data_IF_256189928643
#
_entry.id   IF_256189928643
#
_cell.length_a   1.000
_cell.length_b   1.000
_cell.length_c   1.000
_cell.angle_alpha   90.00
_cell.angle_beta   90.00
_cell.angle_gamma   90.00
#
_symmetry.space_group_name_H-M   'P 1'
#
loop_
_entity.id
_entity.type
_entity.pdbx_description
1 polymer ?
#
# COMPACT_ATOMS: atom_id res chain seq x y z
N UNK A 1 -13.30 -8.45 -21.81
CA UNK A 1 -13.53 -10.18 -21.52
C UNK A 1 -11.93 -10.29 -20.53
N UNK A 2 -12.15 -10.28 -19.64
CA UNK A 2 -10.95 -10.67 -18.18
C UNK A 2 -10.55 -11.70 -17.99
N UNK A 3 -9.77 -12.50 -18.75
CA UNK A 3 -9.22 -14.28 -18.54
C UNK A 3 -8.56 -13.69 -17.29
N UNK A 4 -9.31 -14.35 -15.77
CA UNK A 4 -8.68 -14.66 -14.70
C UNK A 4 -7.97 -16.05 -15.47
N UNK A 5 -6.36 -16.20 -14.97
CA UNK A 5 -5.79 -17.16 -15.18
C UNK A 5 -5.51 -17.64 -13.70
N UNK A 6 -6.45 -18.85 -13.54
CA UNK A 6 -6.47 -19.81 -12.54
C UNK A 6 -4.53 -19.91 -12.47
N UNK A 7 -3.98 -19.58 -11.56
CA UNK A 7 -2.63 -20.11 -11.40
C UNK A 7 -2.48 -21.23 -10.30
N UNK A 8 -3.06 -22.27 -10.97
CA UNK A 8 -2.90 -23.49 -10.52
C UNK A 8 -1.67 -23.84 -10.19
N UNK A 9 -0.44 -23.98 -9.56
CA UNK A 9 0.65 -24.25 -9.43
C UNK A 9 1.22 -24.59 -8.18
N UNK A 10 0.90 -25.83 -7.68
CA UNK A 10 1.51 -26.57 -6.64
C UNK A 10 2.68 -26.56 -6.95
N UNK A 11 3.72 -25.62 -6.44
CA UNK A 11 4.70 -25.07 -6.14
C UNK A 11 5.44 -25.80 -4.94
N UNK A 12 5.72 -27.44 -5.15
CA UNK A 12 6.48 -27.67 -3.95
C UNK A 12 7.78 -27.28 -4.07
N UNK A 13 8.12 -26.83 -2.46
CA UNK A 13 9.67 -25.50 -2.97
C UNK A 13 10.60 -26.64 -1.86
N UNK A 14 11.26 -27.35 -2.38
CA UNK A 14 12.49 -28.21 -2.13
C UNK A 14 13.37 -27.50 -1.38
N UNK A 15 13.24 -26.99 -0.26
CA UNK A 15 13.93 -26.40 0.91
C UNK A 15 15.43 -27.31 0.82
N UNK A 16 16.09 -27.38 0.27
CA UNK A 16 17.68 -27.59 0.66
C UNK A 16 18.18 -26.76 2.18
N UNK A 17 17.49 -27.16 3.08
CA UNK A 17 18.63 -26.70 4.13
C UNK A 17 19.92 -27.70 4.21
N UNK A 18 21.04 -27.10 3.87
CA UNK A 18 22.50 -27.09 4.53
C UNK A 18 22.65 -26.07 4.85
N UNK A 19 22.83 -25.83 6.38
CA UNK A 19 23.26 -24.89 7.41
C UNK A 19 23.13 -25.45 8.97
N UNK A 20 24.35 -25.95 8.59
CA UNK A 20 24.87 -26.15 10.29
C UNK A 20 25.48 -25.12 10.95
N UNK A 21 24.90 -25.43 12.13
CA UNK A 21 25.03 -25.03 13.74
C UNK A 21 25.90 -23.37 13.69
N UNK A 22 25.75 -22.80 14.67
CA UNK A 22 26.42 -21.61 15.07
C UNK A 22 25.43 -20.73 15.60
N UNK A 23 24.82 -20.16 16.70
CA UNK A 23 24.69 -18.75 17.31
C UNK A 23 25.39 -17.36 16.65
N UNK A 24 24.03 -16.34 17.05
CA UNK A 24 24.45 -14.62 16.29
C UNK A 24 24.11 -14.59 14.69
N UNK A 25 22.71 -14.21 14.90
CA UNK A 25 21.90 -13.35 13.73
C UNK A 25 22.19 -13.48 12.39
N UNK A 26 22.57 -14.51 11.74
CA UNK A 26 22.97 -15.29 10.33
C UNK A 26 21.67 -14.91 9.56
N UNK A 27 21.92 -14.15 8.91
CA UNK A 27 21.28 -12.84 7.76
C UNK A 27 21.34 -14.55 6.42
N UNK A 28 20.06 -15.08 6.52
CA UNK A 28 20.11 -16.16 5.70
C UNK A 28 19.89 -15.87 4.44
N UNK A 29 21.10 -15.92 3.33
CA UNK A 29 20.44 -15.72 1.57
C UNK A 29 20.06 -16.69 0.49
N UNK A 30 19.46 -16.55 0.37
CA UNK A 30 19.23 -17.94 -0.75
C UNK A 30 18.94 -17.31 -1.94
N UNK A 31 19.74 -17.57 -3.81
CA UNK A 31 18.90 -16.98 -4.94
C UNK A 31 18.93 -18.09 -5.12
N UNK A 32 17.58 -18.79 -6.12
CA UNK A 32 17.37 -19.29 -7.13
C UNK A 32 17.01 -18.84 -8.42
N UNK A 33 17.45 -19.45 -9.65
CA UNK A 33 17.10 -18.97 -10.73
C UNK A 33 16.46 -20.13 -11.67
N UNK A 34 14.99 -19.67 -12.29
CA UNK A 34 13.89 -20.82 -12.96
C UNK A 34 13.66 -19.87 -14.04
N UNK A 35 13.65 -20.42 -15.38
CA UNK A 35 13.65 -19.78 -16.72
C UNK A 35 13.41 -18.61 -16.61
N UNK A 36 14.77 -17.88 -16.38
CA UNK A 36 14.95 -16.73 -16.56
C UNK A 36 14.28 -15.91 -15.30
N UNK A 37 13.48 -16.62 -14.46
CA UNK A 37 13.36 -15.56 -13.06
C UNK A 37 13.72 -15.71 -12.10
N UNK A 38 14.64 -14.81 -11.18
CA UNK A 38 15.65 -14.86 -10.35
C UNK A 38 14.50 -14.61 -9.10
N UNK A 39 14.59 -15.66 -7.73
CA UNK A 39 13.57 -15.73 -6.57
C UNK A 39 15.20 -15.55 -5.52
N UNK A 40 15.37 -14.31 -4.95
CA UNK A 40 15.65 -14.40 -3.86
C UNK A 40 14.79 -14.26 -2.17
N UNK A 41 15.15 -15.14 -1.40
CA UNK A 41 14.50 -14.63 -0.20
C UNK A 41 16.00 -14.07 0.89
N UNK A 42 15.77 -13.42 1.43
CA UNK A 42 16.57 -12.97 2.70
C UNK A 42 15.85 -12.90 4.03
N UNK A 43 16.36 -13.13 5.03
CA UNK A 43 16.31 -12.45 6.37
C UNK A 43 16.45 -13.50 7.61
N UNK A 44 16.27 -12.78 8.83
CA UNK A 44 16.58 -13.94 10.05
C UNK A 44 14.00 -13.97 10.31
N UNK A 45 14.28 -14.34 11.70
CA UNK A 45 13.23 -14.04 12.13
C UNK A 45 12.56 -12.85 12.05
N UNK A 46 13.12 -12.04 12.04
CA UNK A 46 12.40 -10.98 12.06
C UNK A 46 12.42 -10.26 10.87
N UNK A 47 13.54 -9.94 9.86
CA UNK A 47 13.43 -9.40 8.96
C UNK A 47 12.92 -10.18 6.96
N UNK A 48 12.44 -11.40 7.50
CA UNK A 48 12.19 -11.99 6.17
C UNK A 48 11.53 -11.41 5.12
N UNK A 49 11.98 -11.33 4.03
CA UNK A 49 12.11 -10.88 2.30
C UNK A 49 12.00 -11.99 1.36
N UNK A 50 11.06 -11.68 0.98
CA UNK A 50 11.20 -12.53 -0.65
C UNK A 50 10.56 -11.31 -1.69
N UNK A 51 11.92 -11.82 -2.99
CA UNK A 51 11.75 -10.61 -4.16
C UNK A 51 12.15 -11.52 -5.19
N UNK A 52 11.15 -11.31 -6.04
CA UNK A 52 10.78 -12.24 -7.55
C UNK A 52 11.54 -10.97 -8.82
N UNK A 53 12.54 -11.65 -8.87
CA UNK A 53 13.19 -10.38 -10.37
C UNK A 53 13.02 -11.18 -11.89
N UNK A 54 11.94 -10.93 -12.80
CA UNK A 54 12.34 -10.94 -14.34
C UNK A 54 13.21 -10.47 -14.70
N UNK A 55 13.07 -10.91 -16.18
CA UNK A 55 14.52 -10.47 -16.92
C UNK A 55 14.61 -8.94 -17.28
N UNK A 56 13.26 -8.79 -17.33
CA UNK A 56 13.10 -7.13 -18.06
C UNK A 56 13.07 -6.28 -17.03
N UNK A 57 14.02 -6.55 -15.41
CA UNK A 57 13.97 -5.81 -14.74
C UNK A 57 13.22 -5.20 -13.61
N UNK A 58 11.86 -5.99 -14.22
CA UNK A 58 10.64 -6.12 -12.99
C UNK A 58 10.75 -6.87 -11.45
N UNK A 59 10.39 -6.16 -10.33
CA UNK A 59 10.33 -6.66 -9.26
C UNK A 59 9.40 -6.62 -8.37
N UNK A 60 9.20 -7.75 -7.75
CA UNK A 60 7.88 -7.85 -6.92
C UNK A 60 8.58 -8.11 -5.37
N UNK A 61 8.51 -7.67 -4.10
CA UNK A 61 9.55 -7.93 -3.06
C UNK A 61 8.01 -7.71 -2.08
N UNK A 62 8.08 -9.56 -1.29
CA UNK A 62 7.06 -9.43 -0.05
C UNK A 62 8.12 -9.27 1.34
N UNK A 63 7.61 -8.59 1.66
CA UNK A 63 8.15 -8.03 2.89
C UNK A 63 7.20 -8.28 4.53
N UNK A 64 7.92 -9.67 5.08
CA UNK A 64 6.94 -10.09 5.93
C UNK A 64 7.64 -9.49 7.72
N UNK A 65 8.33 -8.93 7.37
CA UNK A 65 9.29 -7.49 8.54
C UNK A 65 7.90 -6.37 8.66
N UNK A 66 7.77 -6.14 7.76
CA UNK A 66 6.53 -4.69 7.49
C UNK A 66 4.86 -5.27 7.59
N UNK A 67 4.50 -5.85 8.12
CA UNK A 67 3.63 -6.80 8.05
C UNK A 67 2.89 -7.59 6.90
N UNK A 68 3.56 -7.78 6.22
CA UNK A 68 3.17 -8.33 4.61
C UNK A 68 3.10 -7.17 3.62
N UNK A 69 3.72 -5.92 4.00
CA UNK A 69 3.80 -5.51 2.59
C UNK A 69 4.43 -6.06 1.19
N UNK A 70 3.42 -5.52 0.21
CA UNK A 70 4.24 -6.07 -1.11
C UNK A 70 4.29 -4.83 -1.78
N UNK A 71 5.82 -4.79 -2.50
CA UNK A 71 6.06 -3.53 -3.36
C UNK A 71 6.09 -4.59 -4.78
N UNK A 72 5.90 -3.75 -5.23
CA UNK A 72 5.80 -4.10 -6.87
C UNK A 72 6.96 -2.56 -7.48
N UNK A 73 7.46 -3.47 -8.46
CA UNK A 73 8.45 -2.28 -9.05
C UNK A 73 9.18 -2.48 -10.27
N UNK A 74 9.33 -1.26 -11.29
CA UNK A 74 9.49 -1.77 -12.45
C UNK A 74 10.51 -0.75 -12.86
N UNK A 75 11.13 -0.17 -14.21
CA UNK A 75 11.93 0.65 -14.65
C UNK A 75 11.12 2.33 -13.80
N UNK A 76 10.06 2.37 -14.37
CA UNK A 76 9.25 3.94 -14.34
C UNK A 76 8.01 3.63 -13.00
N UNK A 77 8.17 2.61 -12.39
CA UNK A 77 7.25 2.61 -11.67
C UNK A 77 7.48 2.05 -10.49
N UNK A 78 6.96 2.10 -8.88
CA UNK A 78 6.97 1.85 -7.66
C UNK A 78 5.89 1.80 -7.47
N UNK A 79 5.29 0.60 -6.67
CA UNK A 79 3.74 0.76 -6.24
C UNK A 79 4.18 -0.24 -4.77
N UNK A 80 3.77 0.31 -3.41
CA UNK A 80 4.40 -0.62 -2.13
C UNK A 80 2.73 -0.43 -1.79
N UNK A 81 1.88 -1.49 -1.39
CA UNK A 81 0.69 -1.78 -0.65
C UNK A 81 0.80 -2.56 0.51
N UNK A 82 -0.29 -2.34 1.53
CA UNK A 82 -0.15 -2.73 3.03
C UNK A 82 0.13 -2.25 3.77
N UNK A 83 0.62 -2.56 5.36
CA UNK A 83 0.46 -1.53 6.25
C UNK A 83 2.35 -0.57 6.27
N UNK A 84 2.34 -0.65 5.33
CA UNK A 84 3.13 0.74 4.51
C UNK A 84 2.61 2.25 5.25
N UNK A 85 3.42 3.04 6.05
CA UNK A 85 2.44 4.19 7.00
C UNK A 85 2.52 5.11 5.89
N UNK A 86 1.00 5.22 5.54
CA UNK A 86 1.16 6.65 4.42
C UNK A 86 0.81 8.21 5.24
N UNK A 87 1.81 8.73 5.51
CA UNK A 87 1.72 9.81 6.38
C UNK A 87 1.08 10.59 5.89
N UNK A 88 0.85 11.81 6.90
CA UNK A 88 0.64 13.32 6.52
C UNK A 88 1.30 14.20 5.34
N UNK A 89 2.91 14.12 5.63
CA UNK A 89 3.76 14.17 4.42
C UNK A 89 3.17 13.55 2.92
N UNK A 90 2.88 12.38 2.20
CA UNK A 90 2.18 11.59 2.08
C UNK A 90 0.94 12.17 1.22
N UNK A 91 0.04 12.36 1.96
CA UNK A 91 -1.28 13.00 1.79
C UNK A 91 -1.20 14.60 1.23
N UNK A 92 -0.54 15.54 2.02
CA UNK A 92 -0.71 16.93 1.76
C UNK A 92 -2.01 17.44 3.16
N UNK A 93 -2.38 16.30 3.51
CA UNK A 93 -3.68 17.03 4.66
C UNK A 93 -3.29 16.18 5.46
N UNK A 94 -3.31 16.89 6.79
CA UNK A 94 -3.59 15.97 8.21
C UNK A 94 -4.79 14.48 7.98
N UNK A 95 -3.52 13.33 8.78
CA UNK A 95 -4.65 12.62 9.11
C UNK A 95 -6.02 12.78 9.56
N UNK A 96 -7.45 11.76 10.16
CA UNK A 96 -8.53 12.43 10.96
C UNK A 96 -8.25 11.80 12.13
N UNK A 97 -8.12 12.73 13.53
CA UNK A 97 -7.75 12.82 14.75
C UNK A 97 -8.22 11.44 15.65
N UNK A 98 -9.20 11.24 14.74
CA UNK A 98 -10.15 10.08 15.80
C UNK A 98 -10.03 8.68 14.82
N UNK A 99 -9.05 8.35 13.77
CA UNK A 99 -9.04 7.25 12.60
C UNK A 99 -8.49 6.58 13.19
N UNK A 100 -7.95 5.18 13.05
CA UNK A 100 -7.26 3.97 13.55
C UNK A 100 -7.16 3.50 11.98
N UNK A 101 -5.80 2.95 11.84
CA UNK A 101 -5.37 2.37 10.37
C UNK A 101 -6.63 1.12 9.94
N UNK A 102 -7.05 0.49 8.85
CA UNK A 102 -7.39 -0.24 8.33
C UNK A 102 -6.34 -1.53 8.34
N UNK A 103 -7.34 -2.83 8.67
CA UNK A 103 -6.54 -3.75 8.29
C UNK A 103 -6.17 -4.16 7.01
N UNK A 104 -6.59 -3.52 5.93
CA UNK A 104 -6.37 -3.74 4.57
C UNK A 104 -5.26 -2.70 3.90
N UNK A 105 -4.66 -1.65 5.75
CA UNK A 105 -3.67 -0.96 4.99
C UNK A 105 -3.58 0.55 4.31
N UNK A 106 -2.82 1.02 3.98
CA UNK A 106 -2.33 1.92 3.31
C UNK A 106 -1.36 1.67 1.79
N UNK A 107 -1.46 2.41 0.70
CA UNK A 107 -0.84 2.16 -0.72
C UNK A 107 0.28 3.50 -1.24
N UNK A 108 0.84 3.38 -1.17
CA UNK A 108 1.94 4.35 -2.07
C UNK A 108 2.15 3.99 -3.25
N UNK A 109 2.25 4.95 -4.47
CA UNK A 109 2.41 5.02 -5.82
C UNK A 109 3.80 5.90 -5.88
N UNK A 110 4.55 5.58 -6.86
CA UNK A 110 5.59 6.64 -7.30
C UNK A 110 5.65 6.50 -8.84
N UNK A 111 5.72 7.12 -9.50
CA UNK A 111 5.86 7.13 -11.06
C UNK A 111 6.89 8.59 -11.47
N UNK A 112 7.36 8.45 -12.78
CA UNK A 112 8.20 9.61 -12.65
C UNK A 112 7.79 10.98 -12.42
N UNK A 113 6.96 11.20 -13.19
CA UNK A 113 6.09 12.51 -13.31
C UNK A 113 5.19 13.16 -11.70
N UNK A 114 4.72 11.89 -11.02
CA UNK A 114 3.91 11.96 -10.31
C UNK A 114 4.07 11.19 -8.78
N UNK A 115 3.31 11.51 -7.70
CA UNK A 115 3.40 10.65 -6.26
C UNK A 115 1.94 10.48 -6.48
N UNK A 116 1.47 8.75 -5.78
CA UNK A 116 0.06 9.58 -4.83
C UNK A 116 0.15 7.99 -3.89
N UNK A 117 -0.97 8.22 -2.90
CA UNK A 117 -0.88 7.62 -1.63
C UNK A 117 -2.66 7.75 -1.28
N UNK A 118 -3.09 6.04 -1.01
CA UNK A 118 -4.28 6.28 -0.51
C UNK A 118 -3.79 5.44 0.90
N UNK A 119 -4.88 6.11 1.74
CA UNK A 119 -4.85 5.49 3.24
C UNK A 119 -6.25 5.38 3.16
N UNK A 120 -6.24 4.05 4.18
CA UNK A 120 -7.64 3.10 4.46
C UNK A 120 -7.84 3.37 6.08
N UNK A 121 -8.59 4.17 6.61
CA UNK A 121 -8.58 4.14 8.33
C UNK A 121 -10.50 4.26 8.39
N UNK A 122 -10.55 3.67 9.97
CA UNK A 122 -11.72 3.58 10.28
C UNK A 122 -11.91 4.97 11.29
N UNK A 123 -13.15 5.62 11.25
CA UNK A 123 -14.01 6.30 13.07
C UNK A 123 -14.82 6.13 13.16
N UNK A 124 -15.32 6.24 14.78
CA UNK A 124 -16.45 5.65 14.87
C UNK A 124 -17.37 7.13 14.80
N UNK A 125 -16.76 8.21 13.98
CA UNK A 125 -17.37 9.41 13.41
C UNK A 125 -18.21 9.35 12.64
N UNK A 126 -19.61 10.21 12.26
CA UNK A 126 -20.04 10.10 10.68
C UNK A 126 -19.75 10.88 10.02
N UNK A 127 -19.83 10.32 8.93
CA UNK A 127 -19.34 10.67 7.71
C UNK A 127 -19.32 12.26 7.49
N UNK A 128 -20.40 13.09 8.06
CA UNK A 128 -20.41 14.50 7.43
C UNK A 128 -19.63 15.11 8.19
N UNK A 129 -18.80 14.60 9.94
CA UNK A 129 -17.98 15.12 10.66
C UNK A 129 -16.54 15.59 9.88
N UNK A 130 -16.64 14.28 9.25
CA UNK A 130 -15.12 13.53 8.54
C UNK A 130 -14.91 14.69 7.42
N UNK A 131 -16.70 14.61 6.54
CA UNK A 131 -16.33 15.52 5.72
C UNK A 131 -15.88 17.59 6.14
N UNK A 132 -16.63 17.77 6.95
CA UNK A 132 -16.65 19.20 7.68
C UNK A 132 -14.80 19.55 8.40
N UNK A 133 -14.00 18.42 8.79
CA UNK A 133 -12.85 18.13 8.66
C UNK A 133 -11.94 18.35 7.36
N UNK A 134 -12.61 18.23 6.76
CA UNK A 134 -11.16 18.27 5.23
C UNK A 134 -11.90 18.92 4.25
N UNK A 135 -12.75 19.38 4.14
CA UNK A 135 -13.15 20.37 3.40
C UNK A 135 -12.53 21.54 3.18
N UNK A 136 -12.24 22.23 4.49
CA UNK A 136 -11.92 23.88 4.32
C UNK A 136 -10.19 23.16 4.24
N UNK A 137 -9.64 22.13 4.23
CA UNK A 137 -8.07 21.90 3.60
C UNK A 137 -8.14 22.11 2.49
N UNK A 138 -8.84 21.86 1.61
CA UNK A 138 -8.99 21.61 0.49
C UNK A 138 -9.69 23.21 -1.00
N UNK A 139 -8.56 23.18 -1.53
CA UNK A 139 -9.30 24.28 -2.71
C UNK A 139 -10.05 23.28 -3.85
N UNK A 140 -11.20 24.46 -4.28
CA UNK A 140 -11.83 23.85 -5.10
C UNK A 140 -12.78 22.32 -4.59
N UNK A 141 -13.15 22.69 -3.59
CA UNK A 141 -13.64 20.90 -3.05
C UNK A 141 -14.95 21.06 -2.94
N UNK A 142 -15.31 19.52 -3.57
CA UNK A 142 -16.52 19.50 -3.84
C UNK A 142 -17.52 17.97 -3.24
N UNK A 143 -18.02 18.38 -2.61
CA UNK A 143 -18.61 17.17 -2.18
C UNK A 143 -20.32 16.29 -2.97
N UNK A 144 -20.31 15.15 -2.82
CA UNK A 144 -21.44 14.57 -3.72
C UNK A 144 -21.32 13.41 -2.88
N UNK A 145 -22.92 13.04 -3.05
CA UNK A 145 -23.42 11.58 -1.75
C UNK A 145 -24.04 12.20 -0.34
N UNK A 146 -24.65 11.13 -0.24
CA UNK A 146 -25.41 11.62 1.11
C UNK A 146 -26.17 10.56 2.07
N UNK A 147 -26.01 10.22 3.08
CA UNK A 147 -26.35 9.52 4.22
C UNK A 147 -24.62 8.40 4.22
N UNK A 148 -25.02 7.44 4.32
CA UNK A 148 -24.23 6.04 4.55
C UNK A 148 -22.72 6.47 3.42
N UNK A 149 -22.73 7.02 2.23
CA UNK A 149 -21.49 7.13 1.44
C UNK A 149 -21.67 9.10 0.88
N UNK A 150 -20.70 9.27 1.36
CA UNK A 150 -19.94 10.31 0.85
C UNK A 150 -18.55 10.35 0.10
N UNK A 151 -18.63 11.51 -0.61
CA UNK A 151 -17.82 11.64 -1.80
C UNK A 151 -16.69 13.02 -1.18
N UNK A 152 -16.00 13.22 -1.15
CA UNK A 152 -15.37 14.93 -1.44
C UNK A 152 -14.43 14.75 -2.35
N UNK A 153 -14.12 15.92 -2.97
CA UNK A 153 -12.62 15.78 -4.23
C UNK A 153 -12.58 17.22 -3.86
N UNK A 154 -11.19 17.63 -4.06
CA UNK A 154 -10.64 18.84 -4.48
C UNK A 154 -9.52 18.79 -4.63
N UNK A 155 -8.40 19.92 -4.66
CA UNK A 155 -7.21 19.87 -4.51
C UNK A 155 -6.39 20.38 -3.43
N UNK A 156 -5.08 19.92 -3.12
CA UNK A 156 -4.20 19.90 -1.76
C UNK A 156 -2.83 20.82 -2.54
N UNK A 157 -3.19 22.11 -2.52
CA UNK A 157 -2.23 22.90 -2.50
C UNK A 157 -2.16 23.45 -3.98
N UNK A 158 -1.28 23.63 -4.85
CA UNK A 158 -1.15 23.65 -6.36
C UNK A 158 -1.34 22.64 -7.46
N UNK A 159 -0.78 21.73 -6.79
CA UNK A 159 -0.43 20.46 -7.85
C UNK A 159 -0.96 19.21 -7.55
N UNK A 160 -1.43 19.13 -6.00
CA UNK A 160 -1.54 17.81 -5.75
C UNK A 160 -4.06 17.54 -5.79
N UNK A 161 -3.80 16.94 -6.00
CA UNK A 161 -5.70 16.07 -6.21
C UNK A 161 -5.61 15.47 -4.98
N UNK A 162 -6.77 15.75 -4.09
CA UNK A 162 -7.75 15.18 -3.60
C UNK A 162 -9.09 14.69 -3.81
N UNK A 163 -9.19 13.12 -3.23
CA UNK A 163 -10.13 12.30 -3.18
C UNK A 163 -10.51 11.78 -2.16
N UNK A 164 -11.06 11.46 -1.36
CA UNK A 164 -12.02 10.72 0.09
C UNK A 164 -13.55 9.84 -0.64
N UNK A 165 -13.16 9.15 -0.31
CA UNK A 165 -14.61 8.55 -0.30
C UNK A 165 -14.97 7.97 1.50
N UNK A 166 -16.08 8.42 1.56
CA UNK A 166 -16.54 7.53 3.25
C UNK A 166 -17.57 6.54 3.07
N UNK A 167 -17.81 5.72 3.50
CA UNK A 167 -18.64 4.63 3.75
C UNK A 167 -18.60 3.83 4.99
N UNK A 168 -20.35 4.12 5.33
CA UNK A 168 -20.40 3.39 6.77
C UNK A 168 -20.85 2.32 6.48
N UNK A 169 -20.14 1.33 7.69
CA UNK A 169 -19.72 -0.01 7.61
C UNK A 169 -19.67 -0.12 8.67
N UNK A 170 -20.87 -1.49 9.27
CA UNK A 170 -20.98 -2.05 11.07
C UNK A 170 -20.76 -0.70 11.82
N UNK A 171 -21.35 -0.11 11.74
CA UNK A 171 -21.46 1.23 12.98
C UNK A 171 -20.50 2.22 13.05
N UNK A 172 -19.22 2.10 11.87
CA UNK A 172 -18.26 3.32 11.47
C UNK A 172 -17.94 3.38 10.17
N UNK A 173 -17.45 4.62 10.31
CA UNK A 173 -16.95 5.42 8.73
C UNK A 173 -15.69 4.75 8.12
N UNK A 174 -15.77 3.87 7.35
CA UNK A 174 -14.56 3.47 6.68
C UNK A 174 -14.15 4.87 5.78
N UNK A 175 -13.08 5.31 6.14
CA UNK A 175 -12.10 6.66 5.57
C UNK A 175 -11.05 6.00 4.23
N UNK A 176 -11.68 6.19 2.95
CA UNK A 176 -10.32 6.33 2.25
C UNK A 176 -9.95 7.56 1.34
N UNK A 177 -8.62 7.39 1.73
CA UNK A 177 -8.45 9.21 1.01
C UNK A 177 -7.16 8.78 0.47
N UNK A 178 -7.46 9.31 -0.68
CA UNK A 178 -6.47 9.21 -2.03
C UNK A 178 -5.80 10.75 -2.62
N UNK A 179 -4.74 10.93 -2.54
CA UNK A 179 -3.59 12.01 -3.09
C UNK A 179 -2.97 11.74 -4.20
N UNK A 180 -3.16 12.58 -5.57
CA UNK A 180 -1.79 12.61 -6.43
C UNK A 180 -1.15 14.10 -6.16
N UNK A 181 0.20 14.04 -6.45
CA UNK A 181 0.62 14.97 -6.49
C UNK A 181 1.54 15.07 -7.93
N UNK A 182 1.56 16.18 -8.89
CA UNK A 182 2.85 16.02 -9.68
C UNK A 182 3.89 16.54 -9.24
N UNK A 183 4.90 15.88 -9.48
CA UNK A 183 6.67 15.96 -8.73
C UNK A 183 6.75 17.67 -9.61
#
# INVERSE_FOLDING_TARGET
MYKIVSVGCIFTIALALCGCSGGDDSKTSTSVEIGGMKVKTSGDSKDAKVTYEGDNGEKVTLDASNNGSVTIQDKDRKMTAGQSEVTEADLGVPLYPSSTLSEIGDTKMEVPEEKGAISLRYTSDEPSKVVEFYKPKLTEAKEMGSGDTMMLTGKVGDKGSFSMTLTKQNGKTLIRIGTQFKK
#
